data_IF_203153058180
#
_entry.id   IF_203153058180
#
_cell.length_a   1.000
_cell.length_b   1.000
_cell.length_c   1.000
_cell.angle_alpha   90.00
_cell.angle_beta   90.00
_cell.angle_gamma   90.00
#
_symmetry.space_group_name_H-M   'P 1'
#
loop_
_entity.id
_entity.type
_entity.pdbx_description
1 polymer ?
#
# COMPACT_ATOMS: atom_id res chain seq x y z
N UNK A 1 -34.35 9.89 -4.49
CA UNK A 1 -34.39 9.19 -5.72
C UNK A 1 -32.87 9.58 -6.12
N UNK A 2 -31.62 9.59 -6.26
CA UNK A 2 -30.85 10.10 -6.94
C UNK A 2 -30.85 9.82 -8.34
N UNK A 3 -30.95 10.97 -9.24
CA UNK A 3 -31.19 10.40 -10.77
C UNK A 3 -29.86 10.56 -11.07
N UNK A 4 -29.53 8.93 -12.02
CA UNK A 4 -28.08 8.54 -12.24
C UNK A 4 -27.86 8.90 -13.67
N UNK A 5 -28.58 9.84 -14.39
CA UNK A 5 -28.94 9.80 -15.90
C UNK A 5 -29.08 11.70 -16.08
N UNK A 6 -28.23 12.69 -15.35
CA UNK A 6 -28.37 14.02 -15.52
C UNK A 6 -26.86 14.45 -15.69
N UNK A 7 -26.55 14.35 -17.24
CA UNK A 7 -25.01 14.89 -17.63
C UNK A 7 -24.31 15.98 -17.23
N UNK A 8 -25.13 16.73 -16.59
CA UNK A 8 -24.68 17.86 -16.03
C UNK A 8 -23.57 17.91 -14.52
N UNK A 9 -24.17 15.89 -14.01
CA UNK A 9 -23.27 16.07 -12.97
C UNK A 9 -22.14 14.92 -13.33
N UNK A 10 -22.14 14.86 -14.37
CA UNK A 10 -20.97 14.16 -15.27
C UNK A 10 -19.87 14.66 -15.58
N UNK A 11 -19.54 15.71 -14.56
CA UNK A 11 -17.94 16.85 -14.44
C UNK A 11 -17.14 15.36 -14.60
N UNK A 12 -16.27 15.20 -15.25
CA UNK A 12 -15.22 14.55 -14.98
C UNK A 12 -14.42 15.10 -13.66
N UNK A 13 -14.16 14.23 -12.58
CA UNK A 13 -13.64 14.44 -11.50
C UNK A 13 -12.41 15.58 -12.04
N UNK A 14 -13.11 16.70 -11.24
CA UNK A 14 -11.97 17.81 -11.26
C UNK A 14 -10.26 17.38 -10.84
N UNK A 15 -9.32 17.95 -10.85
CA UNK A 15 -7.77 17.43 -10.46
C UNK A 15 -8.20 18.13 -9.19
N UNK A 16 -8.94 18.53 -8.32
CA UNK A 16 -8.53 19.21 -7.10
C UNK A 16 -9.78 18.27 -6.53
N UNK A 17 -10.42 17.66 -7.25
CA UNK A 17 -11.42 16.63 -6.36
C UNK A 17 -10.70 15.34 -6.12
N UNK A 18 -9.94 15.13 -7.30
CA UNK A 18 -9.00 13.48 -7.27
C UNK A 18 -8.14 13.36 -6.16
N UNK A 19 -7.31 15.14 -5.79
CA UNK A 19 -6.34 14.80 -5.18
C UNK A 19 -6.95 15.03 -3.59
N UNK A 20 -8.46 15.63 -3.41
CA UNK A 20 -9.02 15.32 -1.74
C UNK A 20 -9.46 14.12 -1.85
N UNK A 21 -9.86 13.20 -2.94
CA UNK A 21 -10.52 12.10 -2.57
C UNK A 21 -9.43 10.77 -2.34
N UNK A 22 -8.07 11.17 -3.32
CA UNK A 22 -6.78 10.35 -2.56
C UNK A 22 -6.50 10.44 -1.15
N UNK A 23 -6.48 11.95 -0.35
CA UNK A 23 -5.98 12.14 0.78
C UNK A 23 -7.17 11.62 1.51
N UNK A 24 -8.36 11.96 1.64
CA UNK A 24 -9.14 11.62 2.18
C UNK A 24 -9.44 9.81 2.68
N UNK A 25 -8.81 9.39 1.11
CA UNK A 25 -8.86 7.58 1.51
C UNK A 25 -7.23 7.06 2.00
N UNK A 26 -6.65 7.99 2.10
CA UNK A 26 -4.92 7.53 2.34
C UNK A 26 -5.36 7.84 3.93
N UNK A 27 -6.11 8.89 4.07
CA UNK A 27 -6.12 9.01 6.04
C UNK A 27 -7.20 7.84 6.62
N UNK A 28 -8.15 7.82 5.80
CA UNK A 28 -9.19 6.63 6.15
C UNK A 28 -8.36 5.26 6.30
N UNK A 29 -7.67 5.04 5.42
CA UNK A 29 -6.88 3.63 4.99
C UNK A 29 -5.72 3.50 6.30
N UNK A 30 -4.96 4.72 6.88
CA UNK A 30 -4.22 4.98 7.87
C UNK A 30 -5.03 4.85 9.30
N UNK A 31 -5.63 5.42 9.65
CA UNK A 31 -7.07 5.63 10.55
C UNK A 31 -7.22 3.77 10.94
N UNK A 32 -7.41 3.27 9.84
CA UNK A 32 -7.95 1.88 9.98
C UNK A 32 -7.11 0.87 9.70
N UNK A 33 -5.94 0.75 9.48
CA UNK A 33 -5.13 -0.39 9.28
C UNK A 33 -3.60 0.56 10.13
N UNK A 34 -3.34 1.84 10.10
CA UNK A 34 -2.07 2.45 10.78
C UNK A 34 -1.77 1.79 12.07
N UNK A 35 -2.70 1.92 12.86
CA UNK A 35 -2.59 1.16 14.49
C UNK A 35 -2.27 -0.04 13.72
N UNK A 36 -2.55 -1.31 13.63
CA UNK A 36 -2.12 -2.53 13.59
C UNK A 36 -0.89 -2.85 12.90
N UNK A 37 -0.83 -1.46 11.70
CA UNK A 37 0.85 -2.15 11.12
C UNK A 37 1.52 -1.37 12.28
N UNK A 38 1.21 -0.49 13.10
CA UNK A 38 2.22 -0.17 13.75
C UNK A 38 2.35 -0.60 15.41
N UNK A 39 1.49 -1.73 15.85
CA UNK A 39 1.41 -2.52 16.68
C UNK A 39 2.09 -3.88 16.39
N UNK A 40 1.72 -4.70 14.85
CA UNK A 40 2.10 -5.72 14.58
C UNK A 40 2.92 -5.96 13.41
N UNK A 41 2.96 -4.75 12.70
CA UNK A 41 3.37 -5.17 11.45
C UNK A 41 2.57 -5.21 10.47
N UNK A 42 1.01 -5.69 10.88
CA UNK A 42 -0.37 -6.09 10.34
C UNK A 42 -1.09 -5.59 9.55
N UNK A 43 -1.60 -5.35 8.64
CA UNK A 43 -3.24 -5.10 8.17
C UNK A 43 -3.91 -5.91 8.83
N UNK A 44 -5.42 -5.61 8.49
CA UNK A 44 -6.51 -6.93 9.06
C UNK A 44 -6.67 -7.86 7.69
N UNK A 45 -6.01 -7.93 6.35
CA UNK A 45 -6.13 -8.63 5.56
C UNK A 45 -4.61 -10.09 6.48
N UNK A 46 -3.52 -8.84 6.67
CA UNK A 46 -2.51 -9.93 7.14
C UNK A 46 -2.54 -10.56 7.94
N UNK A 47 -3.43 -10.24 8.88
CA UNK A 47 -3.30 -10.72 10.43
C UNK A 47 -4.47 -11.91 10.33
N UNK A 48 -5.70 -12.18 9.01
CA UNK A 48 -6.34 -13.41 8.95
C UNK A 48 -5.16 -14.30 8.25
N UNK A 49 -4.55 -13.96 7.60
CA UNK A 49 -3.55 -14.53 6.55
C UNK A 49 -2.42 -15.07 7.72
N UNK A 50 -2.48 -14.70 8.95
CA UNK A 50 -1.41 -15.02 9.90
C UNK A 50 0.14 -14.68 9.48
N UNK A 51 0.35 -13.77 8.95
CA UNK A 51 1.67 -12.94 8.09
C UNK A 51 1.77 -11.76 8.99
N UNK A 52 2.79 -11.93 9.04
CA UNK A 52 3.65 -10.15 9.96
C UNK A 52 4.71 -9.62 9.40
N UNK A 53 5.03 -8.48 8.88
CA UNK A 53 6.12 -7.93 8.77
C UNK A 53 6.48 -7.44 9.78
N UNK A 54 8.39 -7.85 9.50
CA UNK A 54 9.03 -7.87 10.35
C UNK A 54 10.52 -7.15 9.48
N UNK A 55 11.53 -6.43 10.04
CA UNK A 55 12.79 -5.96 9.28
C UNK A 55 13.51 -6.97 9.26
N UNK A 56 14.86 -7.16 8.97
CA UNK A 56 15.63 -8.22 8.90
C UNK A 56 16.22 -8.75 9.91
N UNK A 57 16.43 -8.09 10.94
CA UNK A 57 16.85 -8.39 12.71
C UNK A 57 15.82 -8.33 13.32
N UNK A 58 14.61 -8.94 12.91
CA UNK A 58 13.11 -8.84 13.70
C UNK A 58 12.65 -8.06 14.29
N UNK A 59 13.12 -6.85 14.68
CA UNK A 59 12.61 -5.73 15.39
C UNK A 59 11.55 -5.39 14.35
N UNK A 60 10.56 -5.06 15.36
CA UNK A 60 9.26 -3.79 14.42
C UNK A 60 9.93 -2.14 14.10
N UNK A 61 10.33 -2.37 12.68
CA UNK A 61 10.38 -1.31 12.38
C UNK A 61 9.14 0.11 12.37
N UNK A 62 9.37 1.17 12.53
CA UNK A 62 8.99 2.26 12.76
C UNK A 62 7.84 2.49 11.49
N UNK A 63 6.47 2.71 11.52
CA UNK A 63 5.37 3.01 10.48
C UNK A 63 5.58 3.83 9.75
N UNK A 64 6.68 5.03 9.87
CA UNK A 64 7.07 5.65 9.18
C UNK A 64 7.71 5.59 8.47
N UNK A 65 8.90 4.33 8.40
CA UNK A 65 9.95 4.03 7.35
C UNK A 65 8.92 2.78 6.44
N UNK A 66 8.45 2.25 7.10
CA UNK A 66 7.87 1.49 6.42
C UNK A 66 6.57 1.50 5.50
N UNK A 67 5.62 2.70 5.52
CA UNK A 67 4.78 3.19 5.15
C UNK A 67 5.70 4.18 3.95
N UNK A 68 6.95 5.24 4.50
CA UNK A 68 6.95 5.99 3.22
C UNK A 68 7.42 4.78 1.67
N UNK A 69 8.63 3.94 2.62
CA UNK A 69 8.82 2.98 1.17
C UNK A 69 7.54 2.13 1.07
N UNK A 70 6.74 1.41 1.39
CA UNK A 70 6.07 0.35 0.83
C UNK A 70 4.93 1.52 -0.03
N UNK A 71 4.44 2.37 0.91
CA UNK A 71 2.98 3.07 0.70
C UNK A 71 3.44 4.30 -0.44
N UNK A 72 4.51 5.16 0.60
CA UNK A 72 4.52 6.69 -0.75
C UNK A 72 5.41 6.06 -1.81
N UNK A 73 6.58 5.53 -1.84
CA UNK A 73 7.13 4.78 -3.23
C UNK A 73 6.28 4.36 -3.73
N UNK A 74 5.42 3.13 -3.76
CA UNK A 74 4.62 2.69 -4.60
C UNK A 74 3.47 3.57 -5.40
N UNK A 75 2.61 4.23 -3.99
CA UNK A 75 1.98 5.77 -5.09
C UNK A 75 2.70 6.41 -6.17
N UNK A 76 3.63 6.50 -5.65
CA UNK A 76 4.29 8.21 -6.54
C UNK A 76 4.88 6.62 -7.83
N UNK A 77 5.43 5.66 -7.96
CA UNK A 77 5.67 5.01 -9.09
C UNK A 77 4.13 4.28 -9.88
N UNK A 78 3.38 4.20 -9.10
CA UNK A 78 2.05 4.43 -9.80
C UNK A 78 1.34 5.55 -10.41
N UNK A 79 1.73 6.54 -10.05
CA UNK A 79 1.47 7.83 -11.13
C UNK A 79 1.87 7.72 -12.70
N UNK A 80 3.52 7.06 -12.92
CA UNK A 80 4.03 7.26 -13.97
C UNK A 80 3.11 6.32 -14.95
N UNK A 81 2.36 6.36 -15.67
CA UNK A 81 1.83 5.78 -16.70
C UNK A 81 3.00 4.98 -17.59
N UNK A 82 2.70 3.74 -17.45
CA UNK A 82 3.58 2.77 -18.09
C UNK A 82 4.73 1.93 -17.10
N UNK A 83 5.42 2.72 -16.62
CA UNK A 83 6.91 2.49 -15.91
C UNK A 83 5.99 1.92 -14.61
N UNK A 84 4.81 2.59 -13.80
CA UNK A 84 4.26 1.73 -12.62
C UNK A 84 3.64 0.61 -12.46
N UNK A 85 3.21 0.23 -14.14
CA UNK A 85 2.64 -0.76 -14.34
C UNK A 85 3.84 -2.16 -14.31
N UNK A 86 4.48 -1.37 -15.39
CA UNK A 86 5.79 -2.81 -15.29
C UNK A 86 6.69 -2.80 -13.86
N UNK A 87 6.80 -1.49 -12.87
CA UNK A 87 7.12 -2.01 -11.50
C UNK A 87 6.39 -2.83 -11.08
N UNK A 88 5.11 -2.60 -11.26
CA UNK A 88 3.61 -3.52 -10.15
C UNK A 88 4.37 -5.05 -10.71
N UNK A 89 4.17 -5.67 -12.28
CA UNK A 89 4.63 -6.81 -12.88
C UNK A 89 6.06 -7.21 -12.32
N UNK A 90 7.10 -6.46 -12.35
CA UNK A 90 8.02 -7.04 -11.65
C UNK A 90 8.31 -6.94 -10.23
N UNK A 91 7.49 -5.95 -9.57
CA UNK A 91 7.12 -6.41 -7.99
C UNK A 91 6.65 -7.71 -7.44
N UNK A 92 5.92 -8.45 -8.42
CA UNK A 92 5.12 -9.53 -8.39
C UNK A 92 6.11 -10.69 -8.88
N UNK A 93 6.55 -10.26 -9.76
CA UNK A 93 7.82 -11.75 -10.35
C UNK A 93 8.77 -11.92 -9.69
N UNK A 94 9.43 -10.45 -8.49
CA UNK A 94 10.40 -11.19 -7.85
C UNK A 94 9.90 -11.43 -6.36
N UNK A 95 7.82 -11.95 -6.24
CA UNK A 95 7.64 -12.95 -5.09
C UNK A 95 8.32 -14.51 -5.75
N UNK A 96 8.35 -14.67 -6.64
CA UNK A 96 8.73 -16.22 -7.09
C UNK A 96 10.40 -16.50 -7.14
N UNK A 97 11.07 -15.39 -7.08
CA UNK A 97 12.36 -15.12 -6.51
C UNK A 97 12.72 -16.21 -5.14
N UNK A 98 13.66 -16.97 -4.78
CA UNK A 98 14.42 -17.68 -3.52
C UNK A 98 13.42 -17.53 -1.95
N UNK A 99 13.65 -16.31 -2.26
CA UNK A 99 14.04 -15.44 -0.87
C UNK A 99 12.54 -15.38 -0.83
N UNK A 100 11.30 -15.03 -1.64
CA UNK A 100 9.69 -14.47 -1.48
C UNK A 100 9.12 -13.27 -1.05
N UNK A 101 10.52 -12.55 -1.72
CA UNK A 101 10.05 -11.47 -0.99
C UNK A 101 9.99 -10.00 -2.34
N UNK A 102 8.94 -9.29 -2.47
CA UNK A 102 8.22 -8.10 -2.97
C UNK A 102 9.89 -7.23 -3.01
N UNK A 103 9.93 -6.73 -4.43
CA UNK A 103 10.42 -5.49 -4.87
C UNK A 103 10.94 -4.41 -3.88
N UNK A 104 9.82 -4.17 -3.30
CA UNK A 104 9.24 -2.92 -2.16
C UNK A 104 9.74 -3.73 -0.94
N UNK A 105 9.39 -4.85 -0.55
CA UNK A 105 9.90 -5.40 0.81
C UNK A 105 11.43 -5.04 1.04
N UNK A 106 11.93 -5.61 0.12
CA UNK A 106 13.95 -5.76 -0.10
C UNK A 106 14.12 -4.31 -0.18
N UNK A 107 13.51 -3.10 -0.82
CA UNK A 107 13.94 -1.61 -0.16
C UNK A 107 13.73 -0.95 0.93
N UNK A 108 12.16 -1.83 1.60
CA UNK A 108 12.33 -1.64 2.70
C UNK A 108 12.82 -2.19 4.23
N UNK A 109 13.92 -2.85 3.57
CA UNK A 109 14.25 -3.59 4.68
C UNK A 109 13.74 -4.94 5.52
N UNK A 110 12.84 -5.35 5.17
CA UNK A 110 12.01 -6.02 5.60
C UNK A 110 11.16 -7.21 4.77
N UNK A 111 11.11 -8.39 6.04
CA UNK A 111 10.54 -9.43 5.62
C UNK A 111 8.90 -9.95 5.71
N UNK A 112 8.63 -10.92 5.44
CA UNK A 112 6.75 -11.33 5.96
C UNK A 112 7.57 -12.60 6.18
N UNK A 113 7.07 -12.81 7.34
CA UNK A 113 7.05 -14.59 8.88
C UNK A 113 5.60 -14.53 8.88
N UNK A 114 5.68 -16.14 8.87
CA UNK A 114 4.26 -16.43 9.64
C UNK A 114 4.34 -15.79 11.03
N UNK A 115 3.00 -15.14 11.43
CA UNK A 115 2.54 -14.73 12.95
C UNK A 115 2.21 -16.00 13.72
N UNK A 116 2.73 -16.74 14.68
CA UNK A 116 2.91 -17.75 15.48
C UNK A 116 1.12 -17.02 16.05
#
# INVERSE_FOLDING_TARGET
LINISDPANMQGLNLEQSIKLFIIGQVLFLLVQGYLLHTQGQTIGKKLLKIRIVSLDDKLRGIGQLYFVRYLTFSLIAQIPIIGALIGIVNVLFIFKQDRRCLHDRLAGTKVIEAT
#
